data_IF_778695808870
#
_entry.id   IF_778695808870
#
_cell.length_a   1.000
_cell.length_b   1.000
_cell.length_c   1.000
_cell.angle_alpha   90.00
_cell.angle_beta   90.00
_cell.angle_gamma   90.00
#
_symmetry.space_group_name_H-M   'P 1'
#
loop_
_entity.id
_entity.type
_entity.pdbx_description
1 polymer ?
#
# COMPACT_ATOMS: atom_id res chain seq x y z
N UNK A 1 2.76 -6.64 34.71
CA UNK A 1 1.82 -7.46 33.77
C UNK A 1 0.79 -6.67 33.14
N UNK A 2 0.42 -5.25 33.92
CA UNK A 2 -0.53 -4.52 33.52
C UNK A 2 -0.41 -4.43 31.94
N UNK A 3 0.66 -3.58 31.62
CA UNK A 3 1.11 -3.19 30.57
C UNK A 3 1.07 -4.43 28.79
N UNK A 4 1.65 -5.20 29.44
CA UNK A 4 1.39 -6.95 28.91
C UNK A 4 -0.31 -7.07 28.08
N UNK A 5 -1.02 -6.79 29.44
CA UNK A 5 -2.02 -7.27 29.45
C UNK A 5 -2.86 -6.15 28.06
N UNK A 6 -2.81 -5.06 28.32
CA UNK A 6 -3.19 -3.62 27.54
C UNK A 6 -2.64 -3.75 26.21
N UNK A 7 -1.47 -4.29 26.18
CA UNK A 7 -0.83 -4.27 24.63
C UNK A 7 -0.60 -5.28 24.09
N UNK A 8 -1.51 -6.24 24.81
CA UNK A 8 -2.33 -7.85 24.01
C UNK A 8 -3.64 -7.91 23.65
N UNK A 9 -3.39 -7.78 22.03
CA UNK A 9 -4.51 -8.00 21.36
C UNK A 9 -5.26 -9.22 21.00
N UNK A 10 -6.41 -10.29 20.69
CA UNK A 10 -6.81 -10.87 19.96
C UNK A 10 -6.77 -10.95 18.07
N UNK A 11 -6.19 -11.30 17.87
CA UNK A 11 -6.50 -11.09 16.13
C UNK A 11 -7.94 -11.78 15.70
N UNK A 12 -8.66 -10.83 15.08
CA UNK A 12 -10.29 -11.22 14.63
C UNK A 12 -9.53 -12.49 13.69
N UNK A 13 -10.67 -13.37 13.83
CA UNK A 13 -10.89 -14.95 13.01
C UNK A 13 -9.57 -15.66 13.49
N UNK A 14 -8.45 -15.63 14.27
CA UNK A 14 -7.50 -15.77 14.31
C UNK A 14 -7.93 -17.46 13.95
N UNK A 15 -8.78 -18.37 14.55
CA UNK A 15 -9.25 -19.97 14.99
C UNK A 15 -9.53 -20.27 13.98
N UNK A 16 -9.33 -19.34 12.64
CA UNK A 16 -9.67 -20.25 10.99
C UNK A 16 -8.15 -20.64 10.24
N UNK A 17 -6.97 -19.38 11.42
CA UNK A 17 -5.49 -19.70 10.44
C UNK A 17 -5.04 -20.83 10.93
N UNK A 18 -4.31 -21.33 10.10
CA UNK A 18 -3.39 -22.64 10.30
C UNK A 18 -2.22 -22.84 11.45
N UNK A 19 -1.92 -21.88 11.84
CA UNK A 19 -0.94 -21.47 12.66
C UNK A 19 -1.45 -21.57 14.53
N UNK A 20 -2.69 -21.22 14.22
CA UNK A 20 -3.76 -21.11 15.69
C UNK A 20 -4.29 -22.24 15.75
N UNK A 21 -5.07 -23.08 14.41
CA UNK A 21 -5.30 -24.70 14.65
C UNK A 21 -3.88 -25.68 14.83
N UNK A 22 -2.93 -25.56 15.04
CA UNK A 22 -1.69 -26.38 14.79
C UNK A 22 -1.05 -25.63 16.07
N UNK A 23 -1.98 -24.98 16.81
CA UNK A 23 -1.20 -24.86 17.99
C UNK A 23 0.30 -24.04 17.97
N UNK A 24 0.42 -23.55 17.11
CA UNK A 24 1.50 -22.64 17.23
C UNK A 24 1.65 -21.30 17.45
N UNK A 25 0.76 -20.93 17.66
CA UNK A 25 0.01 -19.57 17.77
C UNK A 25 -1.14 -18.97 18.50
N UNK A 26 -1.04 -18.72 19.52
CA UNK A 26 -2.58 -18.36 20.60
C UNK A 26 -3.37 -17.43 20.03
N UNK A 27 -3.04 -16.85 18.67
CA UNK A 27 -4.33 -16.26 18.10
C UNK A 27 -3.85 -14.68 18.59
N UNK A 28 -2.87 -14.20 19.62
CA UNK A 28 -3.00 -12.69 20.07
C UNK A 28 -1.63 -12.29 19.66
N UNK A 29 -1.52 -11.00 19.51
CA UNK A 29 -0.48 -10.08 18.80
C UNK A 29 -0.03 -9.51 20.18
N UNK A 30 1.39 -9.23 20.49
CA UNK A 30 1.59 -8.67 21.99
C UNK A 30 2.67 -7.34 21.52
N UNK A 31 2.10 -6.11 21.66
CA UNK A 31 3.42 -5.23 21.44
C UNK A 31 3.89 -4.62 22.32
N UNK A 32 4.03 -4.85 23.67
CA UNK A 32 5.17 -5.33 24.52
C UNK A 32 5.73 -6.28 25.18
N UNK A 33 6.84 -6.43 25.23
CA UNK A 33 7.73 -7.91 24.65
C UNK A 33 8.17 -7.58 26.84
N UNK A 34 7.65 -8.14 27.17
CA UNK A 34 7.70 -8.92 28.63
C UNK A 34 9.39 -9.40 29.22
N UNK A 35 10.06 -9.69 28.61
CA UNK A 35 11.59 -10.26 28.57
C UNK A 35 12.42 -8.67 28.46
N UNK A 36 12.05 -8.82 27.32
CA UNK A 36 13.08 -7.33 27.36
C UNK A 36 12.13 -5.60 28.20
N UNK A 37 11.23 -5.93 28.72
CA UNK A 37 10.61 -4.57 28.73
C UNK A 37 10.47 -3.90 27.93
N UNK A 38 10.36 -3.80 26.50
CA UNK A 38 10.38 -2.76 25.16
C UNK A 38 8.95 -2.87 24.93
N UNK A 39 8.79 -1.50 24.10
CA UNK A 39 7.74 -1.01 23.15
C UNK A 39 7.90 -0.60 22.23
N UNK A 40 7.44 -0.85 20.99
CA UNK A 40 7.57 0.44 20.20
C UNK A 40 7.40 1.60 19.96
N UNK A 41 8.57 2.37 19.87
CA UNK A 41 8.57 3.66 20.32
C UNK A 41 7.18 4.59 19.86
N UNK A 42 6.93 4.58 18.83
CA UNK A 42 5.57 4.96 17.88
C UNK A 42 4.30 5.04 19.05
N UNK A 43 4.40 3.99 19.88
CA UNK A 43 3.45 3.84 21.10
C UNK A 43 3.31 4.65 22.24
N UNK A 44 4.41 5.39 22.17
CA UNK A 44 4.53 6.42 23.54
C UNK A 44 3.69 7.03 23.62
N UNK A 45 2.70 7.31 22.65
CA UNK A 45 1.65 8.27 23.46
C UNK A 45 0.06 7.68 23.81
N UNK A 46 0.38 6.69 22.92
CA UNK A 46 -0.81 5.37 23.88
C UNK A 46 -0.51 4.54 25.30
N UNK A 47 0.83 4.25 25.83
CA UNK A 47 1.48 3.98 26.54
C UNK A 47 1.37 5.70 27.74
N UNK A 48 1.29 6.74 26.95
CA UNK A 48 0.99 8.13 28.23
C UNK A 48 -0.08 7.99 28.10
N UNK A 49 -1.66 7.74 27.69
CA UNK A 49 -2.39 7.78 28.04
C UNK A 49 -3.45 6.55 28.50
N UNK A 50 -2.11 5.19 28.62
CA UNK A 50 -2.00 4.60 29.95
C UNK A 50 -1.58 4.65 31.15
N UNK A 51 -0.46 5.22 31.22
CA UNK A 51 -0.14 5.94 32.18
C UNK A 51 -1.43 6.96 32.72
N UNK A 52 -1.29 7.68 32.33
CA UNK A 52 -2.46 8.59 32.69
C UNK A 52 -4.12 7.97 33.47
N UNK A 53 -4.22 7.08 32.88
CA UNK A 53 -5.32 6.24 33.06
C UNK A 53 -5.24 5.52 34.19
N UNK A 54 -4.06 5.44 34.61
CA UNK A 54 -4.06 4.71 35.84
C UNK A 54 -3.24 5.84 36.55
N UNK A 55 -3.03 6.84 36.27
CA UNK A 55 -2.66 7.94 37.84
C UNK A 55 -1.09 7.91 37.79
N UNK A 56 -0.67 7.36 37.39
CA UNK A 56 1.50 6.99 36.90
C UNK A 56 1.90 8.44 36.58
N UNK A 57 3.33 8.66 37.25
CA UNK A 57 3.73 9.84 36.90
C UNK A 57 4.35 9.35 35.53
N UNK A 58 4.73 10.38 34.58
CA UNK A 58 5.30 9.85 33.42
C UNK A 58 6.31 11.18 32.71
N UNK A 59 7.06 10.73 32.04
CA UNK A 59 7.37 12.09 31.02
C UNK A 59 7.44 11.32 29.38
N UNK A 60 7.42 12.52 28.32
CA UNK A 60 7.34 11.88 27.52
C UNK A 60 8.86 13.19 26.70
N UNK A 61 9.21 11.92 26.01
CA UNK A 61 10.88 12.55 25.44
C UNK A 61 9.71 12.60 23.85
N UNK A 62 10.31 14.60 23.88
CA UNK A 62 10.40 14.66 22.80
C UNK A 62 11.18 14.59 21.46
N UNK A 63 10.96 13.95 20.82
CA UNK A 63 12.53 13.37 19.69
C UNK A 63 12.03 14.56 18.58
N UNK A 64 11.08 15.67 18.46
CA UNK A 64 11.15 16.70 17.17
C UNK A 64 12.71 17.29 16.83
N UNK A 65 13.53 17.70 15.31
CA UNK A 65 14.10 18.58 15.27
C UNK A 65 13.08 19.78 15.24
N UNK A 66 14.38 21.03 15.61
CA UNK A 66 14.37 22.10 15.39
C UNK A 66 14.49 22.47 13.96
N UNK A 67 13.03 22.63 13.31
CA UNK A 67 13.09 22.89 11.78
C UNK A 67 11.53 24.24 11.80
N UNK A 68 11.68 24.62 10.89
CA UNK A 68 10.27 25.08 10.34
C UNK A 68 10.09 24.49 8.69
N UNK A 69 8.42 24.64 8.28
CA UNK A 69 7.95 24.67 7.44
C UNK A 69 8.76 25.05 6.51
N UNK A 70 9.24 26.58 6.60
CA UNK A 70 9.91 27.41 5.68
C UNK A 70 11.12 27.09 5.09
N UNK A 71 11.91 26.27 6.04
CA UNK A 71 13.01 25.41 5.65
C UNK A 71 12.93 24.33 4.82
N UNK A 72 11.75 23.94 5.08
CA UNK A 72 11.74 22.39 4.15
C UNK A 72 11.13 22.67 3.06
N UNK A 73 10.05 23.86 3.02
CA UNK A 73 9.64 24.51 1.74
C UNK A 73 10.82 25.13 0.55
N UNK A 74 11.73 25.65 1.16
CA UNK A 74 12.92 25.86 0.38
C UNK A 74 13.85 25.22 0.35
N UNK A 75 14.00 23.56 1.52
CA UNK A 75 14.74 22.73 0.67
C UNK A 75 13.99 21.84 -0.41
N UNK A 76 12.63 22.25 -0.42
CA UNK A 76 11.48 21.37 -1.77
C UNK A 76 11.77 21.78 -2.95
N UNK A 77 11.94 23.51 -3.11
CA UNK A 77 12.82 24.37 -4.22
C UNK A 77 13.67 23.97 -4.85
N UNK A 78 14.73 23.70 -3.96
CA UNK A 78 16.23 23.08 -3.80
C UNK A 78 16.39 21.93 -4.77
N UNK A 79 15.12 21.14 -4.33
CA UNK A 79 15.24 19.98 -5.39
C UNK A 79 14.60 19.92 -6.98
N UNK A 80 14.19 21.39 -7.37
CA UNK A 80 14.02 22.00 -8.68
C UNK A 80 13.00 20.35 -9.15
N UNK A 81 11.79 19.84 -8.23
CA UNK A 81 11.33 19.31 -8.99
C UNK A 81 10.43 19.70 -10.53
N UNK A 82 9.77 18.89 -11.44
CA UNK A 82 8.88 19.69 -12.47
C UNK A 82 7.51 19.37 -12.51
N UNK A 83 7.16 19.53 -10.93
CA UNK A 83 6.31 19.22 -10.51
C UNK A 83 5.95 20.28 -9.09
N UNK A 84 4.48 20.85 -9.26
CA UNK A 84 4.32 22.47 -8.48
C UNK A 84 3.97 21.10 -6.84
N UNK A 85 4.46 21.13 -5.78
CA UNK A 85 4.31 20.83 -4.60
C UNK A 85 3.44 21.26 -3.64
N UNK A 86 2.13 20.96 -3.86
CA UNK A 86 0.50 21.09 -3.30
C UNK A 86 1.27 21.04 -1.62
N UNK A 87 0.35 22.19 -0.85
CA UNK A 87 0.04 22.49 0.89
C UNK A 87 -0.04 21.84 1.64
N UNK A 88 -0.65 20.47 1.02
CA UNK A 88 -0.88 19.35 2.12
C UNK A 88 0.35 18.55 2.21
N UNK A 89 1.03 18.44 0.90
CA UNK A 89 2.15 17.40 0.71
C UNK A 89 3.16 17.94 1.67
N UNK A 90 3.67 19.52 1.09
CA UNK A 90 4.48 20.38 2.16
C UNK A 90 4.14 20.18 3.32
N UNK A 91 2.99 20.47 4.13
CA UNK A 91 2.53 19.74 5.60
C UNK A 91 2.87 18.26 5.85
N UNK A 92 2.35 17.25 4.81
CA UNK A 92 2.97 16.12 5.05
C UNK A 92 4.10 15.89 5.65
N UNK A 93 5.47 16.44 4.12
CA UNK A 93 6.66 16.30 4.30
C UNK A 93 7.53 17.10 5.56
N UNK A 94 6.76 18.35 5.97
CA UNK A 94 7.35 19.04 7.19
C UNK A 94 7.26 18.06 8.06
N UNK A 95 5.65 17.39 8.55
CA UNK A 95 5.60 16.98 9.43
C UNK A 95 6.69 15.22 9.73
N UNK A 96 6.70 14.81 8.30
CA UNK A 96 7.52 13.68 8.92
C UNK A 96 9.07 14.03 8.56
N UNK A 97 9.61 15.46 8.67
CA UNK A 97 10.89 15.29 8.61
C UNK A 97 10.97 15.65 10.08
N UNK A 98 9.80 16.75 10.62
CA UNK A 98 10.01 17.26 12.00
C UNK A 98 9.90 16.29 12.87
N UNK A 99 9.67 15.39 12.85
CA UNK A 99 8.93 14.28 13.85
C UNK A 99 10.27 13.09 13.46
N UNK A 100 10.97 13.16 12.21
CA UNK A 100 11.68 11.42 12.05
C UNK A 100 11.19 10.56 11.62
N UNK A 101 9.68 10.30 12.09
CA UNK A 101 9.00 9.23 11.81
C UNK A 101 7.59 9.64 11.98
N UNK A 102 6.87 8.92 10.65
CA UNK A 102 5.53 9.44 10.36
C UNK A 102 4.97 7.98 10.01
N UNK A 103 3.71 8.26 10.05
CA UNK A 103 2.58 7.02 9.28
C UNK A 103 1.47 7.85 8.61
N UNK A 104 1.79 8.15 7.04
CA UNK A 104 1.03 9.17 6.55
C UNK A 104 -0.09 8.23 5.96
N UNK A 105 -1.12 8.60 6.10
CA UNK A 105 -2.56 8.37 5.58
C UNK A 105 -3.38 9.22 4.38
N UNK A 106 -2.71 9.19 3.07
CA UNK A 106 -2.73 9.61 1.97
C UNK A 106 -3.70 8.63 0.57
N UNK A 107 -4.62 9.61 0.44
CA UNK A 107 -5.59 8.53 -0.50
C UNK A 107 -4.74 8.37 -1.83
N UNK A 108 -5.55 7.94 -2.99
CA UNK A 108 -4.83 7.26 -3.71
C UNK A 108 -4.63 8.58 -5.25
N UNK A 109 -3.41 8.82 -5.61
CA UNK A 109 -3.70 9.99 -6.77
C UNK A 109 -3.30 11.60 -5.49
N UNK A 110 -2.84 11.33 -4.36
CA UNK A 110 -2.63 12.80 -3.53
C UNK A 110 -1.17 12.15 -3.70
N UNK A 111 -0.16 12.02 -4.71
CA UNK A 111 0.87 12.53 -4.97
C UNK A 111 2.00 11.21 -3.94
N UNK A 112 1.91 10.43 -3.79
CA UNK A 112 2.22 9.72 -2.25
C UNK A 112 4.16 9.72 -2.79
N UNK A 113 4.28 9.21 -3.79
CA UNK A 113 5.56 9.13 -4.60
C UNK A 113 6.13 10.04 -4.67
N UNK A 114 5.80 11.68 -5.22
CA UNK A 114 6.24 12.85 -4.72
C UNK A 114 7.08 13.49 -3.06
N UNK A 115 5.91 12.53 -2.40
CA UNK A 115 6.48 12.93 -0.75
C UNK A 115 7.53 12.29 -0.12
N UNK A 116 7.63 10.54 -0.54
CA UNK A 116 8.36 9.67 -0.87
C UNK A 116 9.85 10.29 -1.06
N UNK A 117 9.72 10.99 -2.82
CA UNK A 117 10.22 11.25 -3.06
C UNK A 117 11.47 12.34 -2.18
N UNK A 118 10.74 13.07 -1.62
CA UNK A 118 11.37 14.56 -0.99
C UNK A 118 11.86 14.20 0.15
N UNK A 119 11.31 13.41 1.16
CA UNK A 119 11.51 12.75 1.94
C UNK A 119 13.18 12.05 1.96
N UNK A 120 13.17 10.74 0.74
CA UNK A 120 14.08 10.12 0.71
C UNK A 120 15.26 11.08 0.65
N UNK A 121 14.94 12.12 -0.46
CA UNK A 121 16.09 13.14 -0.80
C UNK A 121 16.55 13.96 0.54
N UNK A 122 16.04 14.23 1.05
CA UNK A 122 15.77 15.08 2.93
C UNK A 122 16.70 13.90 3.37
N UNK A 123 16.72 12.95 3.78
CA UNK A 123 16.95 11.82 4.40
C UNK A 123 18.69 11.39 3.65
N UNK A 124 18.85 11.40 2.06
CA UNK A 124 19.62 10.82 1.87
C UNK A 124 21.22 12.23 1.80
N UNK A 125 20.80 13.57 1.34
CA UNK A 125 21.94 14.67 1.79
C UNK A 125 22.10 14.58 3.45
N UNK A 126 21.02 14.57 4.19
CA UNK A 126 21.73 14.32 6.14
C UNK A 126 22.46 12.99 5.71
N UNK A 127 22.68 11.90 5.16
CA UNK A 127 23.37 10.83 5.29
C UNK A 127 24.74 11.09 4.57
N UNK A 128 25.02 11.85 4.09
CA UNK A 128 25.82 11.82 2.64
C UNK A 128 27.70 11.82 3.81
N UNK A 129 27.56 12.57 4.96
CA UNK A 129 28.82 12.44 5.98
C UNK A 129 28.76 11.02 6.61
N UNK A 130 28.23 10.20 6.76
CA UNK A 130 27.95 9.18 7.54
C UNK A 130 27.72 7.26 6.64
N UNK A 131 27.83 7.89 4.92
CA UNK A 131 27.73 6.72 4.04
C UNK A 131 26.83 5.32 4.43
N UNK A 132 25.57 6.08 5.28
CA UNK A 132 24.34 5.45 5.29
C UNK A 132 23.77 5.54 4.52
N UNK A 133 22.78 4.45 4.00
CA UNK A 133 21.98 4.60 2.85
C UNK A 133 20.35 4.07 3.18
N UNK A 134 19.72 4.64 2.36
CA UNK A 134 17.91 4.45 2.37
C UNK A 134 17.81 3.40 2.15
N UNK A 135 16.46 2.88 2.44
CA UNK A 135 15.68 1.50 1.79
C UNK A 135 14.38 2.19 2.00
N UNK A 136 13.49 2.06 0.47
CA UNK A 136 12.52 1.89 0.11
C UNK A 136 11.85 0.76 0.09
N UNK A 137 10.74 0.74 0.80
CA UNK A 137 9.86 -1.13 0.94
C UNK A 137 8.84 -0.62 -0.14
N UNK A 138 8.41 -1.44 -1.18
CA UNK A 138 7.30 -1.62 -1.58
C UNK A 138 6.63 -2.81 -1.76
N UNK A 139 5.33 -3.16 -2.15
CA UNK A 139 4.58 -3.95 -2.23
C UNK A 139 4.85 -5.25 -3.33
N UNK A 140 5.38 -4.76 -4.48
CA UNK A 140 5.54 -5.28 -5.54
C UNK A 140 6.79 -5.10 -6.29
N UNK A 141 7.19 -6.25 -6.78
CA UNK A 141 8.12 -5.56 -8.19
C UNK A 141 8.06 -4.81 -9.55
N UNK A 142 6.74 -4.52 -9.67
CA UNK A 142 6.21 -3.79 -10.97
C UNK A 142 6.79 -2.37 -10.04
N UNK A 143 5.95 -2.05 -8.99
CA UNK A 143 6.05 -0.96 -7.98
C UNK A 143 7.68 -0.17 -7.53
N UNK A 144 8.47 -1.55 -8.20
CA UNK A 144 9.93 -1.21 -7.68
C UNK A 144 10.46 -0.34 -8.65
N UNK A 145 10.41 -0.94 -9.66
CA UNK A 145 10.63 -0.24 -11.20
C UNK A 145 9.54 1.16 -11.51
N UNK A 146 8.53 1.28 -10.85
CA UNK A 146 7.45 2.54 -11.33
C UNK A 146 8.03 3.48 -10.11
N UNK A 147 8.50 3.18 -8.73
CA UNK A 147 9.15 4.42 -8.27
C UNK A 147 10.33 4.64 -9.08
N UNK A 148 11.21 4.05 -9.40
CA UNK A 148 12.37 4.30 -10.47
C UNK A 148 12.28 5.27 -11.30
N UNK A 149 11.56 4.78 -11.98
CA UNK A 149 10.62 5.92 -12.93
C UNK A 149 10.17 7.22 -12.50
N UNK A 150 9.72 7.17 -11.25
CA UNK A 150 8.73 8.26 -10.86
C UNK A 150 9.85 9.21 -10.53
N UNK A 151 10.98 8.75 -9.93
CA UNK A 151 12.29 9.75 -9.49
C UNK A 151 13.01 10.03 -10.68
N UNK A 152 13.23 9.34 -11.99
CA UNK A 152 13.88 10.02 -12.84
C UNK A 152 13.01 11.11 -13.58
N UNK A 153 11.56 10.91 -13.54
CA UNK A 153 10.34 12.04 -14.30
C UNK A 153 10.66 13.12 -13.47
N UNK A 154 11.01 13.20 -11.41
CA UNK A 154 10.98 14.30 -10.50
C UNK A 154 12.62 14.93 -11.39
N UNK A 155 13.63 14.45 -12.21
CA UNK A 155 14.49 15.56 -12.41
C UNK A 155 15.71 15.07 -11.62
N UNK A 156 15.44 13.27 -11.08
CA UNK A 156 16.86 12.48 -10.23
C UNK A 156 17.35 11.91 -11.14
N UNK A 157 18.66 11.74 -10.73
CA UNK A 157 19.77 10.59 -11.47
C UNK A 157 19.70 9.55 -10.74
N UNK A 158 18.73 8.52 -11.11
CA UNK A 158 18.00 7.52 -10.31
C UNK A 158 18.78 6.25 -11.05
N UNK A 159 19.65 6.53 -11.87
CA UNK A 159 20.16 5.64 -12.21
C UNK A 159 21.96 5.63 -11.57
N UNK A 160 22.74 6.70 -11.08
CA UNK A 160 23.75 6.74 -10.57
C UNK A 160 23.73 6.24 -9.39
N UNK A 161 22.23 7.00 -8.71
CA UNK A 161 21.75 6.68 -7.11
C UNK A 161 21.20 5.47 -6.54
N UNK A 162 19.99 5.17 -7.42
CA UNK A 162 18.70 3.88 -6.89
C UNK A 162 19.57 2.55 -7.64
N UNK A 163 19.41 1.44 -6.38
CA UNK A 163 19.42 0.66 -6.52
C UNK A 163 18.52 -0.51 -6.06
N UNK A 164 17.98 -1.04 -7.44
CA UNK A 164 16.43 -1.90 -7.63
C UNK A 164 16.91 -3.29 -7.53
N UNK A 165 16.13 -3.73 -5.91
CA UNK A 165 16.63 -5.53 -5.58
C UNK A 165 15.44 -6.22 -6.56
N UNK A 166 15.12 -6.71 -7.25
CA UNK A 166 14.61 -7.70 -7.64
C UNK A 166 14.82 -8.79 -8.05
N UNK A 167 14.37 -9.83 -8.36
CA UNK A 167 14.12 -11.19 -8.00
C UNK A 167 15.66 -11.88 -9.11
N UNK A 168 16.82 -12.37 -8.17
CA UNK A 168 18.02 -12.80 -9.34
C UNK A 168 18.93 -11.58 -9.57
N UNK A 169 18.51 -10.52 -8.75
CA UNK A 169 19.97 -9.42 -8.99
C UNK A 169 20.35 -9.29 -7.29
N UNK A 170 21.58 -8.90 -7.94
CA UNK A 170 22.46 -8.38 -6.49
C UNK A 170 21.46 -7.89 -5.46
N UNK A 171 21.57 -8.18 -4.19
CA UNK A 171 21.04 -7.18 -2.90
C UNK A 171 22.00 -6.08 -2.46
N UNK A 172 23.41 -6.04 -3.07
CA UNK A 172 24.08 -4.81 -2.52
C UNK A 172 24.71 -4.16 -3.79
N UNK A 173 24.72 -3.31 -3.27
CA UNK A 173 25.62 -1.69 -4.41
C UNK A 173 26.20 -0.79 -3.79
N UNK A 174 27.07 -0.02 -4.28
CA UNK A 174 27.62 1.43 -4.22
C UNK A 174 26.75 2.36 -4.71
N UNK A 175 25.63 2.50 -4.15
CA UNK A 175 24.26 3.40 -4.06
C UNK A 175 23.82 4.09 -2.99
N UNK A 176 23.09 4.87 -2.81
CA UNK A 176 23.02 5.39 -1.36
C UNK A 176 21.40 5.04 -1.62
N UNK A 177 20.96 4.85 -2.07
CA UNK A 177 18.93 4.17 -2.60
C UNK A 177 18.97 3.27 -2.75
N UNK A 178 18.38 2.06 -1.48
CA UNK A 178 17.54 0.92 -2.17
C UNK A 178 15.94 1.04 -2.65
N UNK A 179 15.82 0.26 -3.34
CA UNK A 179 14.52 0.14 -4.11
C UNK A 179 14.05 -1.39 -3.96
N UNK A 180 13.04 -2.06 -2.68
CA UNK A 180 13.07 -3.25 -2.60
C UNK A 180 11.23 -3.75 -2.44
N UNK A 181 10.79 -4.98 -2.72
CA UNK A 181 10.22 -5.44 -2.06
C UNK A 181 10.12 -5.82 -0.87
N UNK A 182 9.87 -6.00 0.26
CA UNK A 182 9.82 -6.70 1.85
C UNK A 182 9.65 -8.08 1.42
N UNK A 183 9.29 -8.59 0.64
CA UNK A 183 9.37 -10.12 0.61
C UNK A 183 11.22 -10.57 0.00
N UNK A 184 11.46 -9.69 -0.86
CA UNK A 184 13.32 -9.69 -1.64
C UNK A 184 14.39 -9.68 -0.25
N UNK A 185 13.61 -8.87 1.01
CA UNK A 185 15.16 -8.89 1.60
C UNK A 185 14.78 -9.41 3.28
N UNK A 186 13.37 -9.75 3.53
CA UNK A 186 12.73 -9.33 5.24
C UNK A 186 13.63 -10.93 5.58
N UNK A 187 14.04 -11.97 5.19
CA UNK A 187 15.35 -13.03 4.96
C UNK A 187 16.53 -12.69 5.46
N UNK A 188 16.99 -11.35 5.07
CA UNK A 188 18.49 -10.85 5.07
C UNK A 188 19.07 -10.96 6.66
N UNK A 189 20.06 -10.70 6.87
CA UNK A 189 20.42 -10.82 8.29
C UNK A 189 20.49 -9.27 9.09
N UNK A 190 20.54 -9.39 10.09
CA UNK A 190 20.55 -7.96 11.07
C UNK A 190 21.51 -7.31 10.67
N UNK A 191 23.07 -7.88 9.91
CA UNK A 191 23.76 -6.83 9.98
C UNK A 191 23.81 -6.62 8.34
N UNK A 192 22.78 -6.89 7.70
CA UNK A 192 22.65 -5.97 6.12
C UNK A 192 21.82 -5.20 6.29
N UNK A 193 21.17 -5.13 7.43
CA UNK A 193 20.30 -3.80 7.63
C UNK A 193 21.06 -3.03 8.95
N UNK A 194 22.03 -2.98 9.22
CA UNK A 194 22.67 -1.72 9.82
C UNK A 194 23.41 -0.98 8.84
N UNK A 195 23.79 -1.07 7.58
CA UNK A 195 24.14 0.15 6.53
C UNK A 195 23.02 1.18 6.34
N UNK A 196 21.45 0.87 6.86
CA UNK A 196 20.51 2.11 6.42
C UNK A 196 20.31 2.57 8.18
N UNK A 197 19.76 3.61 7.56
CA UNK A 197 19.36 4.92 8.52
C UNK A 197 17.55 5.22 8.32
N UNK A 198 17.76 5.06 7.52
CA UNK A 198 15.94 5.79 6.87
C UNK A 198 15.34 4.72 6.40
N UNK A 199 14.41 4.03 6.47
CA UNK A 199 13.41 3.18 6.09
C UNK A 199 11.96 3.87 5.34
N UNK A 200 11.53 3.53 4.07
CA UNK A 200 10.07 4.20 3.85
C UNK A 200 9.84 2.71 3.67
N UNK A 201 8.22 2.29 3.62
CA UNK A 201 7.35 1.72 3.35
C UNK A 201 5.98 2.04 2.12
N UNK A 202 6.11 2.01 1.62
CA UNK A 202 4.83 2.48 0.80
C UNK A 202 4.04 0.90 0.80
N UNK A 203 2.71 1.34 0.81
CA UNK A 203 1.21 0.72 1.10
C UNK A 203 1.49 -0.18 2.23
N UNK A 204 1.77 0.67 3.27
CA UNK A 204 2.19 0.14 4.74
C UNK A 204 1.22 -1.24 5.18
N UNK A 205 0.21 -0.48 4.96
CA UNK A 205 -0.90 -1.18 5.06
C UNK A 205 -1.31 -2.86 4.63
N UNK A 206 -0.48 -3.09 3.66
CA UNK A 206 -0.26 -4.73 2.82
C UNK A 206 0.72 -5.12 3.60
N UNK A 207 1.47 -4.72 3.96
CA UNK A 207 2.66 -5.57 4.62
C UNK A 207 2.71 -5.81 6.08
N UNK A 208 1.08 -7.15 5.96
CA UNK A 208 0.85 -7.44 7.08
C UNK A 208 1.49 -8.72 8.01
N UNK A 209 1.71 -7.52 9.24
CA UNK A 209 2.65 -8.43 10.20
C UNK A 209 3.97 -8.96 10.11
N UNK A 210 4.11 -10.06 10.00
CA UNK A 210 5.48 -10.42 10.41
C UNK A 210 6.80 -10.30 9.19
N UNK A 211 6.54 -10.23 8.18
CA UNK A 211 7.87 -9.79 7.26
C UNK A 211 8.17 -8.15 7.44
N UNK A 212 6.69 -7.23 7.52
CA UNK A 212 7.52 -5.78 7.89
C UNK A 212 8.07 -5.71 9.31
N UNK A 213 7.31 -6.46 10.44
CA UNK A 213 8.04 -5.87 11.56
C UNK A 213 9.17 -6.48 11.95
N UNK A 214 9.53 -8.00 11.02
CA UNK A 214 10.72 -8.46 11.05
C UNK A 214 12.04 -7.51 10.65
N UNK A 215 11.61 -7.08 9.30
CA UNK A 215 12.49 -6.23 9.08
C UNK A 215 13.20 -4.52 9.61
N UNK A 216 11.78 -4.24 10.06
CA UNK A 216 11.86 -3.63 11.07
C UNK A 216 12.43 -3.56 12.71
N UNK A 217 12.44 -4.41 13.47
CA UNK A 217 12.75 -5.43 14.17
C UNK A 217 14.31 -5.15 13.95
N UNK A 218 15.06 -5.55 12.82
CA UNK A 218 16.52 -5.80 12.45
C UNK A 218 17.36 -4.43 12.24
N UNK A 219 16.17 -3.53 11.66
CA UNK A 219 16.63 -1.97 11.38
C UNK A 219 16.58 -1.62 13.09
N UNK A 220 17.62 -1.50 13.96
CA UNK A 220 18.03 -1.17 14.97
C UNK A 220 18.43 0.64 15.39
N UNK A 221 19.33 0.81 14.38
CA UNK A 221 20.07 1.92 14.30
C UNK A 221 19.32 2.91 12.88
N UNK A 222 18.53 2.83 13.05
CA UNK A 222 17.70 3.35 12.01
C UNK A 222 15.88 4.23 12.43
N UNK A 223 16.65 6.16 12.60
CA UNK A 223 15.80 6.71 13.69
C UNK A 223 14.84 7.30 12.40
N UNK A 224 15.34 7.75 10.92
CA UNK A 224 14.29 8.03 10.22
C UNK A 224 13.19 6.45 9.55
N UNK A 225 11.29 6.24 9.54
CA UNK A 225 11.23 5.35 9.90
C UNK A 225 9.41 6.14 9.38
N UNK A 226 9.31 6.15 8.02
CA UNK A 226 8.50 6.70 7.43
C UNK A 226 7.36 5.20 6.74
N UNK A 227 5.84 5.53 6.72
CA UNK A 227 4.80 4.41 6.24
C UNK A 227 3.57 5.65 5.97
N UNK A 228 3.65 5.18 4.33
CA UNK A 228 2.77 6.21 3.94
C UNK A 228 1.68 4.24 2.89
N UNK A 229 0.32 5.07 3.08
CA UNK A 229 -0.64 4.09 2.79
C UNK A 229 -1.70 5.23 2.02
N UNK A 230 -2.67 4.39 1.48
CA UNK A 230 -4.10 4.63 1.19
C UNK A 230 -5.06 4.97 1.93
N UNK A 231 -5.61 4.03 2.72
CA UNK A 231 -6.00 3.50 3.76
C UNK A 231 -5.79 2.78 5.02
N UNK A 232 -6.29 2.75 6.17
CA UNK A 232 -6.01 1.80 7.46
C UNK A 232 -7.56 1.04 6.97
N UNK A 233 -7.25 -0.63 7.39
CA UNK A 233 -8.37 -1.02 7.38
C UNK A 233 -9.31 -1.28 8.65
N UNK A 234 -9.06 -0.47 9.55
CA UNK A 234 -10.10 0.21 10.29
C UNK A 234 -9.92 -0.98 11.59
N UNK A 235 -9.24 -2.00 11.43
CA UNK A 235 -8.69 -2.73 12.72
C UNK A 235 -7.81 -2.06 13.46
N UNK A 236 -8.19 -2.24 15.08
CA UNK A 236 -7.41 -1.79 16.14
C UNK A 236 -5.49 -2.22 16.33
N UNK A 237 -5.89 -3.62 15.89
CA UNK A 237 -4.46 -4.40 15.92
C UNK A 237 -3.43 -3.28 15.01
N UNK A 238 -4.00 -3.69 13.65
CA UNK A 238 -3.41 -2.94 12.52
C UNK A 238 -2.87 -1.51 12.96
N UNK A 239 -3.86 -0.47 13.51
CA UNK A 239 -3.51 0.45 13.25
C UNK A 239 -2.52 0.62 14.59
N UNK A 240 -2.61 -0.31 15.86
CA UNK A 240 -1.61 0.06 16.55
C UNK A 240 -0.04 -0.56 16.08
N UNK A 241 -0.30 -1.67 15.78
CA UNK A 241 1.09 -2.29 15.15
C UNK A 241 1.86 -1.01 14.30
N UNK A 242 1.11 -0.61 13.22
CA UNK A 242 1.62 0.12 12.23
C UNK A 242 1.97 1.71 13.29
N UNK A 243 1.25 2.19 13.96
CA UNK A 243 1.75 3.31 14.91
C UNK A 243 3.12 3.01 15.61
N UNK A 244 3.10 1.58 16.47
CA UNK A 244 4.47 1.49 16.89
C UNK A 244 5.60 1.28 15.84
N UNK A 245 5.00 1.07 14.54
CA UNK A 245 6.27 1.11 13.60
C UNK A 245 6.97 2.30 13.37
N UNK A 246 6.21 3.09 13.18
CA UNK A 246 6.49 4.49 12.53
C UNK A 246 5.68 5.77 13.32
N UNK A 247 4.91 5.89 13.68
CA UNK A 247 4.39 6.62 14.88
C UNK A 247 2.30 6.80 14.64
N UNK A 248 1.79 7.57 15.37
CA UNK A 248 0.39 8.05 15.27
C UNK A 248 0.12 8.47 13.38
N UNK A 249 -0.97 7.60 13.40
CA UNK A 249 -1.50 8.07 12.03
C UNK A 249 -1.84 10.05 11.41
N UNK A 250 -0.86 10.50 10.74
CA UNK A 250 -1.60 11.84 10.22
C UNK A 250 -2.10 11.49 8.75
N UNK A 251 -3.14 12.12 9.04
CA UNK A 251 -4.03 12.41 7.71
C UNK A 251 -3.57 12.98 6.62
N UNK A 252 -3.10 13.22 5.51
CA UNK A 252 -2.86 14.60 4.63
C UNK A 252 -3.68 15.12 4.36
N UNK A 253 -4.61 14.32 3.48
CA UNK A 253 -5.94 14.85 2.77
C UNK A 253 -6.73 13.91 2.80
N UNK A 254 -8.09 14.25 1.67
CA UNK A 254 -9.21 13.02 1.65
C UNK A 254 -9.45 12.82 0.27
N UNK A 255 -10.24 12.08 -0.05
CA UNK A 255 -10.33 11.48 -1.60
C UNK A 255 -11.31 12.94 -1.87
N UNK A 256 -12.11 13.21 -0.99
CA UNK A 256 -13.48 14.23 -0.93
C UNK A 256 -12.87 15.57 -1.43
N UNK A 257 -11.70 16.03 -0.96
CA UNK A 257 -10.79 17.28 -1.05
C UNK A 257 -10.33 17.14 -2.41
N UNK A 258 -9.63 16.10 -2.47
CA UNK A 258 -8.82 15.99 -4.22
C UNK A 258 -10.25 16.06 -5.48
N UNK A 259 -10.90 15.51 -5.14
CA UNK A 259 -12.19 16.08 -5.84
C UNK A 259 -12.60 17.41 -5.80
N UNK A 260 -12.89 17.96 -4.85
CA UNK A 260 -13.61 18.84 -4.76
C UNK A 260 -12.70 19.95 -5.41
N UNK A 261 -11.43 19.89 -5.62
CA UNK A 261 -10.23 20.57 -6.18
C UNK A 261 -10.09 20.82 -7.58
N UNK A 262 -10.66 19.67 -7.81
CA UNK A 262 -10.39 19.07 -9.48
C UNK A 262 -9.45 18.87 -9.64
N UNK A 263 -8.45 17.97 -8.97
CA UNK A 263 -6.98 17.67 -8.72
C UNK A 263 -7.59 15.96 -8.99
N UNK A 264 -8.66 15.41 -9.06
CA UNK A 264 -8.75 13.86 -9.41
C UNK A 264 -10.33 14.10 -9.94
N UNK A 265 -10.54 13.59 -11.25
CA UNK A 265 -11.60 13.02 -11.59
C UNK A 265 -12.87 12.91 -10.30
N UNK A 266 -14.49 13.01 -10.70
CA UNK A 266 -14.98 12.78 -9.88
C UNK A 266 -15.70 11.57 -9.58
N UNK A 267 -15.59 10.78 -8.51
CA UNK A 267 -16.20 9.40 -8.90
C UNK A 267 -17.79 9.49 -8.75
N UNK A 268 -18.58 8.86 -9.83
CA UNK A 268 -19.89 8.36 -9.35
C UNK A 268 -19.92 7.23 -9.37
N UNK A 269 -20.47 6.63 -8.36
CA UNK A 269 -20.51 4.78 -7.68
C UNK A 269 -21.67 4.62 -8.01
N UNK A 270 -22.36 4.31 -8.80
CA UNK A 270 -24.00 3.28 -8.95
C UNK A 270 -23.81 1.46 -8.41
N UNK A 271 -24.82 1.44 -7.67
CA UNK A 271 -24.76 0.06 -7.24
C UNK A 271 -25.84 -0.55 -8.01
N UNK A 272 -25.65 -1.63 -8.41
CA UNK A 272 -27.23 -2.10 -9.57
C UNK A 272 -27.36 -3.26 -8.78
N UNK A 273 -28.48 -3.23 -8.30
CA UNK A 273 -29.27 -4.86 -7.34
C UNK A 273 -29.65 -5.85 -8.72
N UNK A 274 -29.09 -6.61 -8.91
CA UNK A 274 -30.35 -7.58 -9.81
C UNK A 274 -30.96 -8.69 -9.01
N UNK A 275 -31.96 -8.43 -9.62
CA UNK A 275 -33.01 -9.26 -9.07
C UNK A 275 -32.95 -11.07 -9.62
N UNK A 276 -32.56 -11.74 -8.72
CA UNK A 276 -32.58 -12.88 -9.23
C UNK A 276 -33.92 -13.47 -9.74
N UNK A 277 -34.04 -14.76 -10.22
CA UNK A 277 -35.38 -15.24 -10.48
C UNK A 277 -35.88 -16.33 -9.25
N UNK A 278 -37.39 -16.53 -9.28
CA UNK A 278 -37.72 -17.32 -8.39
C UNK A 278 -36.88 -18.74 -8.28
N UNK A 279 -36.52 -19.55 -9.54
CA UNK A 279 -35.51 -20.37 -9.73
C UNK A 279 -34.22 -20.73 -8.98
N UNK A 280 -33.67 -19.11 -9.50
CA UNK A 280 -32.26 -18.92 -8.46
C UNK A 280 -32.56 -18.81 -7.81
N UNK A 281 -33.18 -18.53 -6.62
CA UNK A 281 -33.65 -18.03 -5.54
C UNK A 281 -33.86 -19.32 -4.35
N UNK A 282 -34.46 -20.23 -5.72
CA UNK A 282 -34.44 -21.91 -4.82
C UNK A 282 -32.88 -22.46 -4.78
N UNK A 283 -32.73 -22.48 -6.02
CA UNK A 283 -31.21 -22.96 -5.61
C UNK A 283 -30.21 -22.22 -4.68
N UNK A 284 -30.20 -20.89 -4.46
CA UNK A 284 -29.44 -20.33 -3.58
C UNK A 284 -29.87 -20.87 -2.02
N UNK A 285 -31.13 -21.40 -1.72
CA UNK A 285 -31.73 -21.30 -0.69
C UNK A 285 -30.82 -22.86 0.08
N UNK A 286 -30.56 -23.93 -1.03
CA UNK A 286 -29.81 -24.90 -0.65
C UNK A 286 -28.07 -25.37 -0.57
N UNK A 287 -27.74 -23.73 -1.45
CA UNK A 287 -26.33 -23.59 -1.16
C UNK A 287 -25.50 -23.32 0.25
N UNK A 288 -25.05 -24.18 0.58
CA UNK A 288 -23.90 -24.49 2.53
C UNK A 288 -23.10 -23.83 2.27
N UNK A 289 -22.42 -23.54 1.21
CA UNK A 289 -20.45 -23.02 1.69
C UNK A 289 -20.50 -22.14 0.60
N UNK A 290 -19.76 -21.45 1.29
CA UNK A 290 -19.45 -19.42 0.45
C UNK A 290 -19.19 -20.26 -1.06
N UNK A 291 -17.91 -20.86 -1.03
CA UNK A 291 -17.55 -21.83 -2.51
C UNK A 291 -18.49 -21.79 -3.31
N UNK A 292 -19.51 -22.52 -2.89
CA UNK A 292 -20.85 -23.21 -3.82
C UNK A 292 -21.48 -21.90 -4.33
N UNK A 293 -21.55 -20.91 -3.56
CA UNK A 293 -22.35 -19.80 -3.34
C UNK A 293 -21.30 -18.73 -4.46
N UNK A 294 -19.80 -18.80 -4.44
CA UNK A 294 -19.17 -18.19 -5.53
C UNK A 294 -19.34 -18.49 -6.67
N UNK A 295 -19.19 -20.18 -6.93
CA UNK A 295 -19.47 -20.37 -7.74
C UNK A 295 -20.80 -20.53 -8.69
N UNK A 296 -21.26 -21.00 -8.08
CA UNK A 296 -23.18 -20.23 -8.66
C UNK A 296 -23.35 -19.07 -9.34
N UNK A 297 -22.72 -17.56 -8.54
CA UNK A 297 -22.54 -16.38 -8.70
C UNK A 297 -21.52 -16.40 -10.14
N UNK A 298 -20.51 -16.91 -10.03
CA UNK A 298 -19.79 -16.69 -11.06
C UNK A 298 -20.15 -17.24 -12.92
N UNK A 299 -21.20 -18.27 -12.48
CA UNK A 299 -21.36 -19.35 -13.51
C UNK A 299 -23.02 -18.99 -13.90
N UNK A 300 -23.68 -17.79 -13.57
CA UNK A 300 -24.85 -17.50 -13.83
C UNK A 300 -25.11 -16.88 -15.04
N UNK A 301 -25.46 -17.83 -15.80
CA UNK A 301 -25.71 -16.68 -17.50
C UNK A 301 -26.52 -15.73 -17.50
N UNK A 302 -27.53 -14.97 -16.32
CA UNK A 302 -29.00 -14.13 -16.65
C UNK A 302 -27.38 -13.44 -16.17
N UNK A 303 -26.92 -13.33 -15.05
CA UNK A 303 -25.97 -12.62 -14.64
C UNK A 303 -24.83 -12.22 -15.15
N UNK A 304 -24.14 -12.68 -15.87
CA UNK A 304 -23.01 -12.51 -17.49
C UNK A 304 -23.38 -11.60 -18.31
N UNK A 305 -24.66 -12.44 -18.60
CA UNK A 305 -25.17 -12.05 -19.66
C UNK A 305 -25.40 -9.85 -19.57
N UNK A 306 -25.60 -9.80 -18.19
CA UNK A 306 -26.31 -8.65 -17.97
C UNK A 306 -25.06 -7.55 -18.03
N UNK A 307 -24.28 -8.53 -17.37
CA UNK A 307 -22.81 -7.64 -17.42
C UNK A 307 -22.25 -7.40 -19.01
N UNK A 308 -21.84 -8.53 -19.63
CA UNK A 308 -21.68 -8.60 -20.99
C UNK A 308 -22.16 -6.95 -21.60
N UNK A 309 -23.74 -6.96 -21.20
CA UNK A 309 -25.30 -6.06 -21.97
C UNK A 309 -24.66 -4.85 -21.63
N UNK A 310 -24.13 -4.88 -20.40
CA UNK A 310 -23.85 -3.35 -19.45
C UNK A 310 -22.67 -2.59 -20.28
N UNK A 311 -21.26 -3.47 -19.74
CA UNK A 311 -19.78 -3.52 -20.56
C UNK A 311 -19.92 -2.90 -21.81
N UNK A 312 -21.02 -3.18 -22.53
CA UNK A 312 -20.66 -2.49 -23.88
C UNK A 312 -22.04 -1.97 -24.33
N UNK A 313 -22.62 -1.36 -23.29
CA UNK A 313 -22.88 -0.16 -23.64
C UNK A 313 -22.89 1.41 -23.10
N UNK A 314 -22.28 0.99 -22.42
CA UNK A 314 -21.16 2.03 -21.92
C UNK A 314 -20.48 2.66 -22.63
N UNK A 315 -20.29 4.21 -22.73
CA UNK A 315 -19.08 4.95 -23.56
C UNK A 315 -17.69 5.34 -22.71
N UNK A 316 -16.82 5.28 -23.45
CA UNK A 316 -15.71 5.52 -23.19
C UNK A 316 -14.81 4.10 -22.64
N UNK A 317 -13.62 4.08 -22.03
CA UNK A 317 -12.88 3.29 -21.88
C UNK A 317 -14.22 2.42 -20.43
N UNK A 318 -13.92 1.18 -20.48
CA UNK A 318 -14.62 0.26 -19.28
C UNK A 318 -13.89 -0.98 -19.09
N UNK A 319 -13.79 -1.00 -17.92
CA UNK A 319 -12.89 -1.93 -17.12
C UNK A 319 -13.93 -3.01 -16.34
N UNK A 320 -13.47 -4.04 -16.89
CA UNK A 320 -14.69 -5.27 -16.28
C UNK A 320 -13.56 -6.32 -14.94
N UNK A 321 -13.79 -6.19 -13.83
CA UNK A 321 -13.06 -6.75 -13.45
C UNK A 321 -13.72 -8.08 -12.70
N UNK A 322 -12.70 -9.21 -12.60
CA UNK A 322 -13.41 -10.73 -12.21
C UNK A 322 -12.41 -11.11 -11.15
N UNK A 323 -12.88 -12.31 -10.85
CA UNK A 323 -11.69 -13.48 -9.70
C UNK A 323 -11.30 -14.77 -10.22
N UNK A 324 -12.25 -15.37 -10.91
CA UNK A 324 -11.84 -16.41 -11.54
C UNK A 324 -11.52 -16.79 -12.86
N UNK A 325 -9.89 -16.74 -13.09
CA UNK A 325 -9.71 -17.26 -14.72
C UNK A 325 -10.52 -17.49 -15.45
N UNK A 326 -10.70 -18.67 -15.40
CA UNK A 326 -11.07 -20.38 -16.35
C UNK A 326 -13.00 -20.21 -16.18
N UNK A 327 -13.34 -19.47 -14.96
CA UNK A 327 -14.83 -20.15 -14.81
C UNK A 327 -15.29 -18.57 -14.95
N UNK A 328 -14.80 -17.57 -15.14
CA UNK A 328 -15.60 -16.10 -14.96
C UNK A 328 -14.78 -15.40 -16.29
N UNK A 329 -13.34 -15.24 -16.25
CA UNK A 329 -12.34 -14.20 -16.90
C UNK A 329 -12.64 -14.14 -18.65
N UNK A 330 -12.11 -15.97 -18.60
CA UNK A 330 -12.36 -16.41 -19.94
C UNK A 330 -13.44 -16.48 -20.94
N UNK A 331 -14.89 -16.82 -20.38
CA UNK A 331 -16.04 -17.00 -20.90
C UNK A 331 -16.68 -15.65 -20.47
N UNK A 332 -16.58 -14.83 -19.99
CA UNK A 332 -16.88 -13.65 -19.88
C UNK A 332 -16.61 -12.91 -20.92
N UNK A 333 -15.23 -12.62 -21.30
CA UNK A 333 -14.11 -12.00 -22.29
C UNK A 333 -14.98 -12.40 -23.48
N UNK A 334 -15.03 -13.44 -23.59
CA UNK A 334 -15.53 -14.20 -25.51
C UNK A 334 -17.47 -13.84 -25.74
N UNK A 335 -17.66 -13.95 -24.64
CA UNK A 335 -19.57 -13.26 -24.38
C UNK A 335 -19.10 -11.63 -24.80
N UNK A 336 -18.50 -10.86 -24.08
CA UNK A 336 -18.59 -9.89 -24.71
C UNK A 336 -18.17 -9.41 -26.15
N UNK A 337 -16.98 -10.00 -26.39
CA UNK A 337 -16.54 -10.01 -27.92
C UNK A 337 -17.78 -9.93 -28.62
N UNK A 338 -18.40 -10.70 -28.58
CA UNK A 338 -19.73 -11.64 -29.61
C UNK A 338 -20.24 -10.43 -29.51
N UNK A 339 -20.94 -9.43 -28.48
CA UNK A 339 -21.48 -8.78 -28.66
C UNK A 339 -21.34 -7.02 -28.51
N UNK A 340 -20.05 -7.01 -29.14
CA UNK A 340 -19.46 -5.40 -29.72
C UNK A 340 -18.83 -5.61 -30.56
N UNK A 341 -18.01 -4.58 -31.42
CA UNK A 341 -17.15 -4.25 -32.27
C UNK A 341 -15.97 -3.13 -31.34
N UNK A 342 -16.12 -2.98 -30.26
CA UNK A 342 -15.18 -2.25 -29.24
C UNK A 342 -14.12 -3.36 -29.74
N UNK A 343 -12.92 -2.77 -29.42
CA UNK A 343 -11.53 -3.59 -28.95
C UNK A 343 -11.97 -4.19 -27.68
N UNK A 344 -11.55 -5.21 -27.15
CA UNK A 344 -11.99 -5.89 -26.00
C UNK A 344 -10.13 -6.81 -25.58
N UNK A 345 -9.59 -6.37 -24.71
CA UNK A 345 -8.50 -6.89 -24.63
C UNK A 345 -9.00 -7.63 -22.87
N UNK A 346 -7.59 -8.68 -22.91
CA UNK A 346 -7.95 -9.75 -21.61
C UNK A 346 -6.69 -9.68 -21.00
N UNK A 347 -7.04 -9.36 -19.53
CA UNK A 347 -5.27 -9.10 -18.58
C UNK A 347 -5.69 -10.39 -17.43
N UNK A 348 -4.77 -11.10 -17.41
CA UNK A 348 -4.70 -11.96 -16.04
C UNK A 348 -3.35 -12.15 -15.30
N UNK A 349 -3.42 -13.01 -14.75
CA UNK A 349 -2.07 -13.51 -14.05
C UNK A 349 -0.74 -13.30 -14.58
N UNK A 350 -1.10 -14.16 -15.52
CA UNK A 350 -0.40 -15.03 -16.43
C UNK A 350 0.51 -14.17 -17.90
N UNK A 351 -0.53 -12.87 -18.06
CA UNK A 351 -0.24 -11.94 -18.57
C UNK A 351 1.11 -11.69 -18.16
N UNK A 352 1.84 -11.08 -19.22
CA UNK A 352 3.69 -10.55 -19.08
C UNK A 352 3.68 -8.85 -18.62
N UNK A 353 4.52 -8.78 -18.32
CA UNK A 353 4.14 -7.40 -17.64
C UNK A 353 4.62 -6.29 -18.72
N UNK A 354 5.30 -6.35 -19.51
CA UNK A 354 5.84 -5.78 -20.47
C UNK A 354 3.99 -5.79 -21.79
N UNK A 355 4.04 -6.66 -21.80
CA UNK A 355 1.86 -6.81 -22.52
C UNK A 355 1.20 -5.86 -22.01
N UNK A 356 1.14 -6.23 -20.13
CA UNK A 356 0.31 -5.37 -19.61
C UNK A 356 0.51 -3.37 -19.55
N UNK A 357 1.67 -3.21 -19.63
CA UNK A 357 2.03 -1.86 -19.93
C UNK A 357 1.66 -1.52 -21.61
N UNK A 358 1.66 -2.42 -22.76
CA UNK A 358 1.24 -1.94 -24.24
C UNK A 358 -0.19 -1.65 -23.63
N UNK A 359 -0.58 -2.40 -23.22
CA UNK A 359 -2.19 -3.19 -22.84
C UNK A 359 -2.89 -1.33 -22.67
N UNK A 360 -2.20 -1.49 -21.20
CA UNK A 360 -2.24 0.51 -20.27
C UNK A 360 -2.06 1.78 -21.62
N UNK A 361 -0.72 1.24 -21.91
CA UNK A 361 -0.61 2.75 -22.85
C UNK A 361 -1.54 3.12 -24.01
N UNK A 362 -1.88 1.45 -24.77
CA UNK A 362 -3.06 1.44 -25.89
C UNK A 362 -4.41 2.01 -25.25
N UNK A 363 -5.11 1.91 -24.13
CA UNK A 363 -6.55 2.39 -23.79
C UNK A 363 -6.16 3.72 -23.01
N UNK A 364 -5.01 4.03 -22.75
CA UNK A 364 -5.35 6.19 -22.57
C UNK A 364 -5.00 6.26 -23.65
N UNK A 365 -4.83 5.66 -25.21
CA UNK A 365 -4.48 6.33 -26.32
C UNK A 365 -5.93 6.09 -27.13
N UNK A 366 -6.62 4.92 -26.70
CA UNK A 366 -8.01 4.71 -27.11
C UNK A 366 -9.43 5.50 -26.74
N UNK A 367 -10.03 5.55 -26.96
CA UNK A 367 -11.22 5.76 -26.37
C UNK A 367 -12.71 4.44 -26.65
N UNK A 368 -13.28 4.00 -26.23
CA UNK A 368 -14.21 3.12 -26.31
C UNK A 368 -13.85 1.97 -26.21
N UNK A 369 -13.12 1.49 -25.27
CA UNK A 369 -12.20 0.13 -25.11
C UNK A 369 -12.37 -0.10 -23.85
N UNK A 370 -12.69 -1.84 -24.04
CA UNK A 370 -13.17 -2.83 -22.88
C UNK A 370 -11.86 -3.66 -22.36
N UNK A 371 -11.67 -3.22 -21.14
CA UNK A 371 -10.42 -4.29 -20.73
C UNK A 371 -11.34 -5.19 -19.47
N UNK A 372 -10.88 -6.34 -20.13
CA UNK A 372 -11.31 -7.40 -19.03
C UNK A 372 -10.30 -8.08 -18.14
N UNK A 373 -10.26 -7.65 -16.74
CA UNK A 373 -9.45 -7.87 -15.86
C UNK A 373 -9.09 -8.52 -14.91
N UNK A 374 -8.29 -9.62 -14.05
CA UNK A 374 -8.55 -10.29 -13.08
C UNK A 374 -8.33 -9.45 -11.95
N UNK A 375 -8.78 -9.39 -11.08
CA UNK A 375 -9.01 -8.42 -10.02
C UNK A 375 -7.31 -8.42 -9.10
N UNK A 376 -6.53 -9.36 -9.08
CA UNK A 376 -5.50 -9.63 -8.60
C UNK A 376 -4.57 -8.66 -9.25
N UNK A 377 -4.36 -8.77 -10.55
CA UNK A 377 -3.67 -8.09 -11.51
C UNK A 377 -3.97 -6.16 -11.79
N UNK A 378 -5.26 -5.96 -11.89
CA UNK A 378 -5.48 -4.94 -11.45
C UNK A 378 -5.96 -4.16 -10.61
N UNK A 379 -6.00 -4.38 -9.38
CA UNK A 379 -6.31 -3.69 -7.78
C UNK A 379 -4.64 -2.95 -7.31
N UNK A 380 -3.78 -3.08 -7.38
CA UNK A 380 -2.54 -2.83 -6.86
C UNK A 380 -1.46 -2.61 -7.82
N UNK A 381 -1.33 -1.10 -7.87
CA UNK A 381 -0.07 -0.74 -8.70
C UNK A 381 -0.12 -0.50 -10.43
N UNK A 382 -1.73 -0.38 -10.55
CA UNK A 382 -1.49 -0.03 -12.31
C UNK A 382 -2.03 1.27 -12.15
N UNK A 383 -1.52 2.70 -12.77
CA UNK A 383 -2.06 3.88 -12.95
C UNK A 383 -2.54 3.78 -14.32
N UNK A 384 -3.65 4.03 -14.45
CA UNK A 384 -4.44 4.58 -15.67
C UNK A 384 -4.67 6.01 -15.16
N UNK A 385 -4.40 6.71 -16.31
CA UNK A 385 -4.12 7.98 -16.50
C UNK A 385 -5.74 8.83 -17.17
#
# INVERSE_FOLDING_TARGET
MELSEHFTFGVPGAKFMPSYRGGFWDGKIRLFDTKTNLIYFGLRFELARFAESRGYKFSLFDNSIDITKDDVNDFIKHLKVPLEVRDYQLDAVYHAIKHSRALLVSPTASGKSLMIYCLIRYCTLKQQKTGKKTLLLVPTIQLVSQMFKDFQVYGFDAESNCHMITSGKDKDADKPIYISTWQSVYKMKRDYFAQFNAVFVDEAHLAKAKSLSTIMEKLTDCPYRFGLTGTLDGKETNRLTLSGLFDVPKNVTTTKKLMDSGTIAKLKVNCLVLNHSKEDKKIARIIKTYQEECDYLVLNKSRNLFISKLATTLKGNTLVLFQYVEKHGVPLTEQIRGMTDKEVMYVSGITKSDEREDIREFAEKSDDVIIVASNGTFSTGINIR
#
